data_IF_229846694452
#
_entry.id   IF_229846694452
#
_cell.length_a   1.000
_cell.length_b   1.000
_cell.length_c   1.000
_cell.angle_alpha   90.00
_cell.angle_beta   90.00
_cell.angle_gamma   90.00
#
_symmetry.space_group_name_H-M   'P 1'
#
loop_
_entity.id
_entity.type
_entity.pdbx_description
1 polymer ?
#
# COMPACT_ATOMS: atom_id res chain seq x y z
N UNK A 1 -22.50 24.77 15.33
CA UNK A 1 -21.69 24.83 16.33
C UNK A 1 -20.22 26.25 15.35
N UNK A 2 -19.95 26.44 16.24
CA UNK A 2 -19.06 27.53 15.24
C UNK A 2 -17.64 27.38 16.35
N UNK A 3 -16.60 27.36 15.68
CA UNK A 3 -14.88 26.76 16.21
C UNK A 3 -14.38 28.26 16.67
N UNK A 4 -13.92 28.51 17.75
CA UNK A 4 -12.92 29.35 18.26
C UNK A 4 -11.56 29.29 17.70
N UNK A 5 -11.46 29.46 16.61
CA UNK A 5 -9.84 29.16 15.70
C UNK A 5 -9.08 30.35 16.82
N UNK A 6 -8.93 31.47 17.33
CA UNK A 6 -8.24 32.36 18.27
C UNK A 6 -7.69 31.49 19.47
N UNK A 7 -8.86 30.91 20.09
CA UNK A 7 -8.44 30.45 21.22
C UNK A 7 -7.94 28.37 21.09
N UNK A 8 -8.40 28.30 19.86
CA UNK A 8 -7.06 26.80 19.07
C UNK A 8 -5.89 27.36 19.39
N UNK A 9 -5.36 28.36 18.21
CA UNK A 9 -4.32 29.34 18.16
C UNK A 9 -3.67 29.32 19.63
N UNK A 10 -4.20 29.86 20.73
CA UNK A 10 -3.41 30.09 21.55
C UNK A 10 -3.42 28.56 22.29
N UNK A 11 -4.08 28.10 22.53
CA UNK A 11 -3.81 26.64 23.21
C UNK A 11 -2.39 26.03 22.21
N UNK A 12 -2.47 25.69 20.82
CA UNK A 12 -1.27 25.15 19.95
C UNK A 12 -0.22 25.69 20.12
N UNK A 13 -0.24 26.98 20.19
CA UNK A 13 1.19 28.08 20.58
C UNK A 13 1.41 27.72 21.74
N UNK A 14 0.65 27.42 23.16
CA UNK A 14 1.45 27.03 24.59
C UNK A 14 2.06 26.35 23.93
N UNK A 15 1.46 24.90 24.07
CA UNK A 15 1.98 23.74 23.30
C UNK A 15 3.10 23.28 23.10
N UNK A 16 3.90 24.51 21.73
CA UNK A 16 4.60 24.44 21.15
C UNK A 16 5.93 24.87 22.12
N UNK A 17 5.49 25.89 22.80
CA UNK A 17 6.23 26.47 23.88
C UNK A 17 6.78 25.89 24.89
N UNK A 18 5.54 25.27 25.80
CA UNK A 18 5.93 24.32 27.27
C UNK A 18 6.56 23.22 26.13
N UNK A 19 7.37 22.58 24.98
CA UNK A 19 8.30 21.59 24.08
C UNK A 19 7.59 20.64 24.38
N UNK A 20 6.23 20.47 23.97
CA UNK A 20 5.41 19.45 23.73
C UNK A 20 5.32 18.83 22.28
N UNK A 21 5.48 17.39 22.35
CA UNK A 21 5.73 17.07 21.11
C UNK A 21 5.14 17.20 20.21
N UNK A 22 5.63 18.02 18.78
CA UNK A 22 4.44 18.32 17.73
C UNK A 22 4.56 17.30 16.22
N UNK A 23 5.38 16.30 16.73
CA UNK A 23 5.47 15.26 15.28
C UNK A 23 4.78 14.34 15.67
N UNK A 24 5.09 13.43 14.95
CA UNK A 24 4.31 11.42 14.91
C UNK A 24 5.46 10.84 15.27
N UNK A 25 5.57 9.84 16.46
CA UNK A 25 6.52 8.88 16.61
C UNK A 25 5.36 7.57 15.80
N UNK A 26 6.54 6.47 15.45
CA UNK A 26 6.00 5.35 15.25
C UNK A 26 4.69 4.98 14.86
N UNK A 27 4.58 4.63 16.12
CA UNK A 27 3.36 4.01 17.24
C UNK A 27 2.20 5.44 16.18
N UNK A 28 2.15 6.60 16.51
CA UNK A 28 1.29 7.50 16.57
C UNK A 28 1.30 7.80 14.73
N UNK A 29 2.01 7.61 13.76
CA UNK A 29 2.23 7.53 12.28
C UNK A 29 1.37 6.16 12.29
N UNK A 30 1.58 4.85 12.75
CA UNK A 30 0.72 3.74 12.81
C UNK A 30 -0.73 3.74 12.48
N UNK A 31 -0.91 4.44 13.81
CA UNK A 31 -2.55 4.98 13.55
C UNK A 31 -3.13 5.97 12.59
N UNK A 32 -2.22 6.85 12.26
CA UNK A 32 -2.90 7.54 11.44
C UNK A 32 -2.61 6.65 9.88
N UNK A 33 -2.02 5.97 9.73
CA UNK A 33 -2.18 5.19 8.38
C UNK A 33 -3.12 4.15 8.11
N UNK A 34 -3.54 3.60 9.43
CA UNK A 34 -4.75 2.74 9.82
C UNK A 34 -5.84 3.30 9.89
N UNK A 35 -5.91 4.60 10.15
CA UNK A 35 -7.08 5.51 10.12
C UNK A 35 -7.37 6.13 8.68
N UNK A 36 -6.37 6.47 7.69
CA UNK A 36 -6.28 7.00 6.68
C UNK A 36 -6.51 5.64 5.37
N UNK A 37 -6.55 4.40 5.52
CA UNK A 37 -6.83 3.24 5.01
C UNK A 37 -7.82 3.03 4.01
N UNK A 38 -9.04 4.05 4.52
CA UNK A 38 -10.59 3.84 4.11
C UNK A 38 -10.09 5.26 2.76
N UNK A 39 -8.91 5.84 3.17
CA UNK A 39 -9.27 7.38 2.16
C UNK A 39 -8.33 7.13 0.92
N UNK A 40 -6.92 6.19 1.17
CA UNK A 40 -5.98 5.84 0.10
C UNK A 40 -6.64 5.58 -1.03
N UNK A 41 -6.44 6.34 -1.81
CA UNK A 41 -6.34 5.90 -3.65
C UNK A 41 -5.76 4.87 -4.28
N UNK A 42 -6.36 3.97 -4.06
CA UNK A 42 -6.63 2.38 -5.57
C UNK A 42 -5.74 3.12 -6.53
N UNK A 43 -4.71 2.70 -6.71
CA UNK A 43 -3.51 3.22 -7.97
C UNK A 43 -4.31 2.63 -8.96
N UNK A 44 -4.35 2.77 -10.35
CA UNK A 44 -4.44 2.11 -11.64
C UNK A 44 -4.28 0.76 -12.19
N UNK A 45 -2.93 0.24 -11.20
CA UNK A 45 -2.50 -1.17 -11.32
C UNK A 45 -2.86 -1.83 -10.47
N UNK A 46 -3.30 -1.28 -9.01
CA UNK A 46 -3.66 -2.06 -7.82
C UNK A 46 -5.30 -2.40 -8.48
N UNK A 47 -5.66 -1.64 -8.99
CA UNK A 47 -7.24 -1.72 -9.77
C UNK A 47 -6.72 -2.81 -10.64
N UNK A 48 -6.08 -3.08 -11.50
CA UNK A 48 -5.98 -3.45 -13.00
C UNK A 48 -5.43 -5.15 -12.12
N UNK A 49 -4.66 -4.96 -10.89
CA UNK A 49 -3.76 -6.72 -10.81
C UNK A 49 -5.41 -7.50 -9.84
N UNK A 50 -6.41 -6.44 -9.41
CA UNK A 50 -7.60 -7.03 -8.96
C UNK A 50 -8.61 -7.34 -10.31
N UNK A 51 -8.34 -6.96 -11.24
CA UNK A 51 -9.21 -7.44 -12.64
C UNK A 51 -8.88 -8.66 -12.98
N UNK A 52 -7.19 -9.01 -12.82
CA UNK A 52 -6.73 -10.58 -13.45
C UNK A 52 -6.38 -11.47 -12.77
N UNK A 53 -6.12 -11.18 -11.37
CA UNK A 53 -5.71 -11.78 -10.07
C UNK A 53 -6.69 -11.34 -8.89
N UNK A 54 -6.80 -12.90 -7.69
CA UNK A 54 -7.08 -12.21 -6.90
C UNK A 54 -6.58 -13.63 -5.58
N UNK A 55 -6.59 -13.59 -4.08
CA UNK A 55 -5.58 -14.13 -3.48
C UNK A 55 -6.43 -15.53 -3.76
N UNK A 56 -5.69 -17.34 -3.20
CA UNK A 56 -5.77 -17.95 -3.66
C UNK A 56 -6.91 -18.05 -1.81
N UNK A 57 -8.16 -19.00 -1.82
CA UNK A 57 -8.87 -19.42 -1.56
C UNK A 57 -8.89 -20.57 -0.62
N UNK A 58 -9.21 -20.91 0.99
CA UNK A 58 -8.94 -21.96 1.58
C UNK A 58 -9.12 -23.28 0.93
N UNK A 59 -8.03 -23.91 0.92
CA UNK A 59 -7.86 -25.13 0.15
C UNK A 59 -7.38 -25.11 -1.43
N UNK A 60 -7.11 -23.92 -2.37
CA UNK A 60 -6.90 -23.57 -3.28
C UNK A 60 -5.37 -23.32 -3.78
N UNK A 61 -5.08 -24.04 -4.63
CA UNK A 61 -3.53 -24.43 -5.15
C UNK A 61 -3.64 -22.82 -5.82
N UNK A 62 -2.67 -21.87 -5.33
CA UNK A 62 -2.20 -20.75 -5.87
C UNK A 62 -0.70 -20.49 -6.40
N UNK A 63 -0.44 -19.91 -7.73
CA UNK A 63 1.03 -20.04 -8.31
C UNK A 63 1.64 -19.24 -7.40
N UNK A 64 3.18 -19.51 -7.44
CA UNK A 64 3.83 -18.68 -6.83
C UNK A 64 4.43 -17.52 -8.08
N UNK A 65 4.33 -16.08 -8.02
CA UNK A 65 4.63 -15.53 -8.99
C UNK A 65 5.80 -14.12 -8.13
N UNK A 66 6.64 -13.96 -9.00
CA UNK A 66 7.25 -12.73 -8.43
C UNK A 66 6.66 -11.80 -8.97
N UNK A 67 6.99 -10.39 -8.57
CA UNK A 67 6.50 -9.22 -9.17
C UNK A 67 6.12 -8.87 -10.47
N UNK A 68 7.63 -9.25 -10.84
CA UNK A 68 8.25 -8.91 -11.86
C UNK A 68 7.10 -9.63 -13.46
N UNK A 69 6.87 -11.13 -13.10
CA UNK A 69 5.81 -11.85 -13.76
C UNK A 69 4.59 -11.63 -13.37
N UNK A 70 4.20 -11.22 -12.82
CA UNK A 70 2.59 -10.81 -12.10
C UNK A 70 2.69 -9.31 -13.44
N UNK A 71 3.41 -8.06 -13.54
CA UNK A 71 3.60 -7.55 -14.20
C UNK A 71 3.42 -7.29 -15.66
N UNK A 72 4.52 -8.49 -15.75
CA UNK A 72 4.57 -9.28 -17.30
C UNK A 72 2.92 -9.70 -18.25
N UNK A 73 2.16 -10.66 -17.22
CA UNK A 73 1.06 -10.26 -17.22
C UNK A 73 0.20 -9.29 -17.63
N UNK A 74 0.19 -8.68 -16.56
CA UNK A 74 -0.61 -7.14 -16.59
C UNK A 74 -0.24 -6.38 -18.01
N UNK A 75 0.94 -6.39 -18.33
CA UNK A 75 1.33 -5.79 -19.44
C UNK A 75 0.69 -6.49 -20.51
N UNK A 76 0.82 -7.40 -20.88
CA UNK A 76 0.18 -8.40 -22.06
C UNK A 76 -0.94 -7.96 -22.52
N UNK A 77 -1.60 -8.11 -21.14
CA UNK A 77 -3.24 -7.56 -20.98
C UNK A 77 -3.62 -6.24 -21.43
N UNK A 78 -2.92 -5.21 -20.94
CA UNK A 78 -3.24 -3.82 -20.72
C UNK A 78 -1.36 -3.20 -21.63
N UNK A 79 -1.39 -2.72 -22.81
CA UNK A 79 -0.47 -2.46 -23.01
C UNK A 79 0.25 -1.01 -23.00
N UNK A 80 -0.62 -0.47 -21.76
CA UNK A 80 -0.45 0.75 -21.64
C UNK A 80 0.97 1.60 -20.95
N UNK A 81 1.40 0.64 -19.53
CA UNK A 81 2.14 0.73 -18.41
C UNK A 81 3.82 0.60 -18.91
N UNK A 82 4.78 1.06 -19.11
CA UNK A 82 6.38 0.66 -19.13
C UNK A 82 6.65 -0.01 -17.62
N UNK A 83 7.39 -1.29 -18.39
CA UNK A 83 8.33 -2.04 -17.08
C UNK A 83 9.25 -1.69 -16.69
N UNK A 84 9.88 -0.76 -15.49
CA UNK A 84 10.93 -0.32 -14.98
C UNK A 84 11.12 -1.15 -13.81
N UNK A 85 12.18 -0.41 -13.29
CA UNK A 85 12.95 -1.70 -11.90
C UNK A 85 12.31 -0.68 -11.07
N UNK A 86 12.05 0.52 -11.20
CA UNK A 86 11.38 2.14 -9.96
C UNK A 86 10.05 0.88 -9.87
N UNK A 87 9.27 0.64 -11.47
CA UNK A 87 8.03 0.53 -11.67
C UNK A 87 7.33 -0.98 -10.72
N UNK A 88 8.70 -1.87 -10.06
CA UNK A 88 8.70 -3.23 -9.73
C UNK A 88 8.70 -2.89 -8.36
N UNK A 89 9.49 -2.12 -7.93
CA UNK A 89 9.75 -2.14 -6.66
C UNK A 89 8.13 -1.42 -6.16
N UNK A 90 7.48 -0.24 -6.73
CA UNK A 90 6.56 0.18 -6.30
C UNK A 90 5.64 -0.94 -6.19
N UNK A 91 5.65 -1.69 -7.43
CA UNK A 91 4.42 -2.53 -7.25
C UNK A 91 4.46 -3.71 -6.49
N UNK A 92 5.63 -4.20 -6.27
CA UNK A 92 5.98 -5.07 -4.71
C UNK A 92 5.07 -4.56 -3.56
N UNK A 93 5.88 -3.48 -3.20
CA UNK A 93 4.78 -2.54 -1.97
C UNK A 93 3.66 -2.78 -2.07
N UNK A 94 2.96 -2.38 -3.30
CA UNK A 94 1.48 -2.52 -3.42
C UNK A 94 1.04 -4.48 -3.04
N UNK A 95 1.47 -5.06 -3.63
CA UNK A 95 1.36 -6.32 -3.67
C UNK A 95 1.49 -7.09 -2.10
N UNK A 96 2.53 -6.21 -1.12
CA UNK A 96 2.52 -6.22 0.02
C UNK A 96 1.44 -5.48 1.02
N UNK A 97 1.10 -4.49 0.36
CA UNK A 97 -0.28 -3.69 1.03
C UNK A 97 -1.72 -4.24 1.17
N UNK A 98 -1.67 -4.86 0.10
CA UNK A 98 -2.62 -6.14 -0.39
C UNK A 98 -2.96 -7.40 0.93
N UNK A 99 -2.00 -7.70 1.15
CA UNK A 99 -2.04 -8.66 2.60
C UNK A 99 -1.62 -10.00 1.74
N UNK A 100 -0.97 -9.97 0.75
CA UNK A 100 -0.82 -11.18 -0.30
C UNK A 100 0.65 -11.86 0.68
N UNK A 101 0.05 -13.40 0.64
CA UNK A 101 0.85 -14.02 1.19
C UNK A 101 2.21 -14.09 0.29
N UNK A 102 3.45 -13.56 0.87
CA UNK A 102 4.87 -13.53 0.49
C UNK A 102 6.01 -14.79 0.78
N UNK A 103 6.34 -15.20 -0.16
CA UNK A 103 7.79 -16.03 0.21
C UNK A 103 8.87 -15.54 -0.22
N UNK A 104 10.07 -15.30 1.04
CA UNK A 104 11.31 -14.88 0.01
C UNK A 104 12.15 -16.04 -0.43
N UNK A 105 12.99 -15.61 -1.27
CA UNK A 105 13.15 -16.70 -2.38
C UNK A 105 15.21 -16.15 -2.58
N UNK A 106 16.09 -17.12 -3.40
CA UNK A 106 17.11 -16.26 -3.55
C UNK A 106 17.28 -15.38 -4.15
N UNK A 107 15.90 -15.65 -5.20
CA UNK A 107 15.75 -14.60 -6.51
C UNK A 107 15.31 -13.24 -6.42
N UNK A 108 14.67 -13.28 -4.81
CA UNK A 108 14.18 -12.73 -4.60
C UNK A 108 12.18 -12.75 -3.92
N UNK A 109 11.34 -11.72 -3.55
CA UNK A 109 10.20 -12.25 -3.19
C UNK A 109 8.86 -12.46 -4.13
N UNK A 110 8.34 -13.72 -3.70
CA UNK A 110 7.30 -14.57 -4.52
C UNK A 110 6.03 -14.16 -3.62
N UNK A 111 4.96 -14.04 -4.64
CA UNK A 111 3.96 -13.93 -4.29
C UNK A 111 2.73 -14.97 -4.41
N UNK A 112 2.03 -15.63 -3.68
CA UNK A 112 1.06 -17.08 -3.96
C UNK A 112 -0.29 -15.97 -4.65
N UNK A 113 -0.57 -16.94 -6.01
CA UNK A 113 -1.86 -15.74 -6.19
C UNK A 113 -2.63 -16.68 -7.73
N UNK A 114 -3.65 -16.94 -7.50
CA UNK A 114 -4.78 -17.00 -8.71
C UNK A 114 -5.02 -15.94 -9.78
N UNK A 115 -4.81 -17.00 -11.11
CA UNK A 115 -5.52 -15.98 -12.38
C UNK A 115 -7.49 -16.17 -11.90
N UNK A 116 -7.60 -14.95 -13.12
CA UNK A 116 -8.99 -14.74 -13.00
C UNK A 116 -9.40 -15.26 -14.61
#
# INVERSE_FOLDING_TARGET
MTINYRQLYAQAMQAIRSGERYWFNDKDEAVLKENNREFEQISPIEQLFHCHFRLPQEGEEGEWMSPIQILEILHAKNSTTKLTEGYAKYFGRILKKNDIEGKHTNKGVVYRIVKL
#
